data_IF_582205742261
#
_entry.id   IF_582205742261
#
_cell.length_a   1.000
_cell.length_b   1.000
_cell.length_c   1.000
_cell.angle_alpha   90.00
_cell.angle_beta   90.00
_cell.angle_gamma   90.00
#
_symmetry.space_group_name_H-M   'P 1'
#
loop_
_entity.id
_entity.type
_entity.pdbx_description
1 polymer ?
#
# COMPACT_ATOMS: atom_id res chain seq x y z
N UNK A 1 -4.89 -17.53 -5.03
CA UNK A 1 -3.69 -16.40 -4.64
C UNK A 1 -2.47 -16.64 -5.10
N UNK A 2 -2.15 -15.79 -6.41
CA UNK A 2 -1.11 -16.41 -7.13
C UNK A 2 0.51 -15.62 -6.13
N UNK A 3 1.64 -16.26 -7.07
CA UNK A 3 2.57 -15.57 -6.23
C UNK A 3 3.32 -14.19 -7.07
N UNK A 4 3.26 -13.29 -6.01
CA UNK A 4 4.14 -11.96 -6.69
C UNK A 4 5.42 -12.13 -6.64
N UNK A 5 5.81 -10.72 -7.55
CA UNK A 5 6.84 -11.01 -7.75
C UNK A 5 8.03 -9.87 -7.33
N UNK A 6 8.49 -9.93 -6.10
CA UNK A 6 9.24 -9.06 -4.91
C UNK A 6 8.07 -8.11 -4.09
N UNK A 7 8.96 -7.16 -3.39
CA UNK A 7 7.65 -6.65 -2.60
C UNK A 7 7.11 -5.49 -3.30
N UNK A 8 7.47 -5.24 -4.38
CA UNK A 8 7.09 -4.09 -5.20
C UNK A 8 5.80 -4.73 -5.96
N UNK A 9 5.47 -5.69 -6.32
CA UNK A 9 4.45 -6.46 -6.87
C UNK A 9 3.39 -6.97 -5.81
N UNK A 10 3.90 -6.53 -4.31
CA UNK A 10 2.88 -6.72 -3.18
C UNK A 10 1.96 -5.53 -3.00
N UNK A 11 2.65 -4.24 -3.27
CA UNK A 11 2.18 -3.17 -3.14
C UNK A 11 0.26 -3.08 -3.71
N UNK A 12 -0.49 -2.75 -2.82
CA UNK A 12 -1.70 -2.86 -3.64
C UNK A 12 -2.44 -3.63 -3.32
N UNK A 13 -2.13 -5.07 -3.60
CA UNK A 13 -2.77 -6.22 -3.47
C UNK A 13 -3.49 -6.36 -1.59
N UNK A 14 -4.18 -5.69 -1.77
CA UNK A 14 -4.53 -5.75 -0.37
C UNK A 14 -6.20 -6.73 -0.44
N UNK A 15 -6.77 -6.76 0.48
CA UNK A 15 -7.95 -7.62 0.41
C UNK A 15 -8.68 -6.77 0.81
N UNK A 16 -9.67 -7.03 0.05
CA UNK A 16 -11.58 -5.94 0.25
C UNK A 16 -12.13 -7.10 1.11
N UNK A 17 -12.66 -6.33 2.85
CA UNK A 17 -12.85 -6.94 3.43
C UNK A 17 -14.49 -6.45 3.79
N UNK A 18 -15.67 -6.98 3.96
CA UNK A 18 -16.92 -6.61 4.68
C UNK A 18 -16.83 -6.97 5.97
N UNK A 19 -16.83 -5.42 6.27
CA UNK A 19 -17.16 -5.01 7.49
C UNK A 19 -18.80 -4.95 8.21
N UNK A 20 -18.38 -7.01 8.68
CA UNK A 20 -19.57 -7.54 8.78
C UNK A 20 -20.71 -6.56 9.85
N UNK A 21 -19.73 -6.28 11.02
CA UNK A 21 -21.31 -5.88 11.83
C UNK A 21 -21.74 -4.58 11.82
N UNK A 22 -20.75 -3.40 11.25
CA UNK A 22 -21.14 -2.17 11.11
C UNK A 22 -22.50 -2.15 9.94
N UNK A 23 -21.98 -2.88 8.69
CA UNK A 23 -22.98 -3.32 7.67
C UNK A 23 -24.37 -3.47 8.03
N UNK A 24 -24.09 -4.74 9.09
CA UNK A 24 -25.66 -5.03 9.95
C UNK A 24 -26.39 -3.81 10.42
N UNK A 25 -25.30 -2.96 10.94
CA UNK A 25 -25.86 -1.85 12.32
C UNK A 25 -26.38 -1.12 11.18
N UNK A 26 -25.65 -0.44 10.20
CA UNK A 26 -26.34 0.37 9.17
C UNK A 26 -27.35 0.34 8.06
N UNK A 27 -27.48 -1.18 8.31
CA UNK A 27 -28.29 -1.50 6.30
C UNK A 27 -27.66 -1.19 5.41
N UNK A 28 -26.26 -0.89 5.66
CA UNK A 28 -25.08 -0.78 4.47
C UNK A 28 -24.46 -1.68 4.05
N UNK A 29 -24.05 -1.71 2.93
CA UNK A 29 -22.48 -2.78 2.55
C UNK A 29 -21.79 -1.38 2.96
N UNK A 30 -20.73 -2.08 3.49
CA UNK A 30 -19.31 -1.38 4.13
C UNK A 30 -18.32 -2.53 3.99
N UNK A 31 -17.35 -1.87 3.24
CA UNK A 31 -16.39 -2.52 2.58
C UNK A 31 -15.24 -2.15 3.23
N UNK A 32 -13.76 -2.28 3.79
CA UNK A 32 -12.69 -2.03 4.20
C UNK A 32 -11.44 -2.69 3.51
N UNK A 33 -10.92 -1.76 2.81
CA UNK A 33 -9.81 -2.07 2.10
C UNK A 33 -8.43 -2.06 3.15
N UNK A 34 -7.78 -3.74 3.53
CA UNK A 34 -6.77 -3.70 4.30
C UNK A 34 -5.76 -3.54 4.27
N UNK A 35 -5.16 -2.02 4.02
CA UNK A 35 -4.05 -1.61 3.99
C UNK A 35 -2.79 -1.87 4.61
N UNK A 36 -3.46 -2.08 6.13
CA UNK A 36 -1.92 -2.83 6.89
C UNK A 36 -1.33 -4.13 6.31
N UNK A 37 -1.68 -4.71 5.23
CA UNK A 37 -1.62 -6.09 4.63
C UNK A 37 -0.75 -5.37 3.39
N UNK A 38 -0.11 -4.07 3.28
CA UNK A 38 1.21 -3.72 2.37
C UNK A 38 2.20 -4.32 3.11
N UNK A 39 3.44 -4.82 2.10
CA UNK A 39 4.59 -5.04 2.56
C UNK A 39 4.96 -4.13 3.40
N UNK A 40 5.36 -3.04 3.53
CA UNK A 40 4.98 -1.67 4.67
C UNK A 40 4.24 -1.38 5.66
N UNK A 41 2.90 -1.94 5.74
CA UNK A 41 2.19 -1.56 6.43
C UNK A 41 1.01 -1.41 6.40
N UNK A 42 1.53 -0.66 5.41
CA UNK A 42 0.43 0.57 5.46
C UNK A 42 -0.22 1.52 4.04
N UNK A 43 -0.82 2.11 3.95
CA UNK A 43 -1.38 2.71 2.97
C UNK A 43 -0.47 3.68 2.01
N UNK A 44 0.54 3.94 3.14
CA UNK A 44 1.78 4.91 2.53
C UNK A 44 2.57 4.05 1.56
N UNK A 45 2.44 2.81 1.98
CA UNK A 45 3.59 1.91 0.64
C UNK A 45 2.88 2.23 -0.93
N UNK A 46 2.04 2.63 -1.10
CA UNK A 46 1.43 3.21 -2.56
C UNK A 46 1.82 4.38 -2.97
N UNK A 47 2.16 5.09 -1.88
CA UNK A 47 2.54 6.60 -2.37
C UNK A 47 4.55 6.56 -2.57
N UNK A 48 4.59 5.71 -1.58
CA UNK A 48 6.73 5.29 -1.92
C UNK A 48 6.26 4.34 -3.21
N UNK A 49 5.60 3.59 -3.63
CA UNK A 49 6.15 3.26 -5.10
C UNK A 49 6.09 4.40 -6.10
N UNK A 50 4.97 5.08 -5.70
CA UNK A 50 4.92 6.07 -7.35
C UNK A 50 6.21 6.95 -6.80
N UNK A 51 6.10 7.28 -6.09
CA UNK A 51 7.63 8.43 -5.57
C UNK A 51 8.95 7.13 -6.21
N UNK A 52 9.12 6.66 -6.33
CA UNK A 52 10.05 5.58 -6.33
C UNK A 52 9.81 5.64 -8.47
N UNK A 53 9.16 5.17 -8.65
CA UNK A 53 8.57 4.91 -9.93
C UNK A 53 9.27 6.10 -10.87
N UNK A 54 8.85 7.32 -9.99
CA UNK A 54 8.78 8.90 -10.66
C UNK A 54 10.04 9.36 -10.78
N UNK A 55 10.94 9.15 -9.65
CA UNK A 55 12.20 8.85 -9.82
C UNK A 55 13.21 8.41 -10.38
N UNK A 56 12.65 7.44 -10.77
CA UNK A 56 13.27 5.99 -11.92
C UNK A 56 12.88 7.24 -13.58
N UNK A 57 11.81 7.19 -13.62
CA UNK A 57 11.47 7.75 -14.80
C UNK A 57 12.29 9.41 -15.04
N UNK A 58 12.07 9.91 -14.05
CA UNK A 58 12.85 11.47 -14.50
C UNK A 58 14.52 11.44 -14.09
N UNK A 59 14.77 10.02 -14.29
CA UNK A 59 16.62 9.89 -13.69
C UNK A 59 16.95 10.37 -12.90
N UNK A 60 16.23 11.04 -11.65
CA UNK A 60 16.56 11.27 -10.25
C UNK A 60 17.20 9.76 -9.49
N UNK A 61 16.12 9.12 -10.15
CA UNK A 61 17.04 7.70 -9.67
C UNK A 61 17.73 6.50 -10.33
N UNK A 62 18.79 6.14 -10.29
CA UNK A 62 19.71 5.27 -11.34
C UNK A 62 20.30 4.58 -10.50
N UNK A 63 20.15 3.10 -11.72
CA UNK A 63 20.54 2.20 -11.79
C UNK A 63 22.04 1.88 -10.61
N UNK A 64 21.97 1.47 -9.52
CA UNK A 64 23.02 1.49 -8.18
C UNK A 64 22.70 2.40 -7.58
N UNK A 65 22.03 3.47 -7.64
CA UNK A 65 21.69 4.38 -6.69
C UNK A 65 20.75 3.90 -5.61
N UNK A 66 20.74 4.74 -4.64
CA UNK A 66 20.70 4.55 -3.00
C UNK A 66 19.26 5.07 -2.87
N UNK A 67 18.29 4.95 -2.26
CA UNK A 67 17.25 5.38 -2.21
C UNK A 67 16.52 5.42 -0.77
N UNK A 68 15.87 6.09 0.23
CA UNK A 68 15.51 6.01 1.56
C UNK A 68 14.13 6.31 1.77
N UNK A 69 13.27 5.67 2.05
CA UNK A 69 11.85 6.07 2.20
C UNK A 69 11.70 5.79 3.65
N UNK A 70 11.50 6.98 4.12
CA UNK A 70 10.90 6.82 5.65
C UNK A 70 9.30 7.26 5.79
N UNK A 71 8.80 6.51 6.35
CA UNK A 71 7.41 6.02 6.32
C UNK A 71 6.82 6.33 7.98
N UNK A 72 6.61 7.36 8.15
CA UNK A 72 5.40 7.28 9.54
C UNK A 72 4.83 6.35 9.78
N UNK A 73 4.09 5.81 10.73
CA UNK A 73 2.66 4.83 10.93
C UNK A 73 1.52 6.11 10.83
N UNK A 74 0.59 5.59 9.78
CA UNK A 74 -0.18 6.59 9.32
C UNK A 74 -1.42 6.63 10.73
N UNK A 75 -1.25 5.84 11.63
CA UNK A 75 -1.85 6.12 12.92
C UNK A 75 -1.77 7.26 13.32
N UNK A 76 -0.31 7.49 13.12
CA UNK A 76 -0.28 8.55 14.31
C UNK A 76 -0.51 9.83 13.28
N UNK A 77 -1.03 9.82 12.41
CA UNK A 77 -1.10 11.26 11.80
C UNK A 77 -3.06 11.59 11.69
#
# INVERSE_FOLDING_TARGET
>A
MGITRGFVGAVGNTPLIRLEHLSKRTGCEILGKAEFMNPGGSVKDRAALGILLAAEASGDLKAGGTCLLYTSDAADE
#
